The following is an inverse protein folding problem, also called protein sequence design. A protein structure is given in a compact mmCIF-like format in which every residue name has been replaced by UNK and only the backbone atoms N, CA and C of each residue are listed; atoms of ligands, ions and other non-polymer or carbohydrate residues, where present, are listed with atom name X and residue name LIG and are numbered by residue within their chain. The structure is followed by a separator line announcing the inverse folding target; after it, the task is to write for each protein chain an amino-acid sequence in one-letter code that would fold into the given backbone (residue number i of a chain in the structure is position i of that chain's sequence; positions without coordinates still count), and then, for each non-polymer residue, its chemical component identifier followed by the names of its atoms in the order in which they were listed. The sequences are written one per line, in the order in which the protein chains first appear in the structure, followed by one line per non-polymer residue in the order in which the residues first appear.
data_IF_068134417214
#
_entry.id   IF_068134417214
#
_cell.length_a   1.000
_cell.length_b   1.000
_cell.length_c   1.000
_cell.angle_alpha   90.00
_cell.angle_beta   90.00
_cell.angle_gamma   90.00
#
_symmetry.space_group_name_H-M   'P 1'
#
loop_
_entity.id
_entity.type
_entity.pdbx_description
1 polymer ?
#
# COMPACT_ATOMS: atom_id res chain seq x y z
N UNK A 1 -42.80 72.05 1.55
CA UNK A 1 -41.93 71.29 0.52
C UNK A 1 -40.98 70.26 1.12
N UNK A 2 -41.36 68.90 0.68
CA UNK A 2 -40.83 67.31 0.56
C UNK A 2 -40.04 67.57 0.23
N UNK A 3 -38.67 67.25 1.62
CA UNK A 3 -37.45 66.84 1.61
C UNK A 3 -36.98 66.01 0.66
N UNK A 4 -36.25 66.45 -0.23
CA UNK A 4 -35.75 65.14 -1.42
C UNK A 4 -35.31 64.14 -1.32
N UNK A 5 -34.68 63.77 0.10
CA UNK A 5 -33.79 62.48 0.26
C UNK A 5 -34.77 61.47 0.63
N UNK A 6 -36.12 61.85 0.73
CA UNK A 6 -36.78 60.18 0.76
C UNK A 6 -37.15 59.88 -0.26
N UNK A 7 -37.32 60.39 -0.80
CA UNK A 7 -37.53 60.04 -2.24
C UNK A 7 -36.70 59.07 -3.05
N UNK A 8 -35.08 59.55 -2.59
CA UNK A 8 -34.32 58.39 -3.12
C UNK A 8 -33.86 57.73 -2.17
N UNK A 9 -34.43 57.41 -1.26
CA UNK A 9 -33.91 56.20 -0.29
C UNK A 9 -35.46 55.17 -0.70
N UNK A 10 -36.31 55.45 -0.75
CA UNK A 10 -37.15 55.00 -1.62
C UNK A 10 -37.37 53.86 -3.20
N UNK A 11 -36.45 54.77 -3.56
CA UNK A 11 -36.10 54.32 -5.12
C UNK A 11 -35.04 53.36 -5.03
N UNK A 12 -33.93 53.31 -4.71
CA UNK A 12 -32.99 52.60 -4.03
C UNK A 12 -33.40 51.36 -3.36
N UNK A 13 -34.11 51.25 -2.50
CA UNK A 13 -35.05 49.92 -1.98
C UNK A 13 -35.57 49.43 -2.42
N UNK A 14 -36.60 49.90 -3.86
CA UNK A 14 -37.24 49.35 -4.92
C UNK A 14 -36.54 48.71 -5.91
N UNK A 15 -35.41 49.21 -6.12
CA UNK A 15 -34.22 48.82 -7.21
C UNK A 15 -33.87 47.31 -6.21
N UNK A 16 -33.08 47.95 -5.14
CA UNK A 16 -32.99 46.16 -4.50
C UNK A 16 -33.79 45.08 -4.45
N UNK A 17 -34.98 45.50 -3.99
CA UNK A 17 -36.08 44.29 -4.31
C UNK A 17 -36.04 43.96 -5.81
N UNK A 18 -36.10 44.77 -6.68
CA UNK A 18 -36.35 43.98 -8.03
C UNK A 18 -34.57 43.08 -8.42
N UNK A 19 -34.10 43.91 -8.19
CA UNK A 19 -32.81 43.10 -8.40
C UNK A 19 -32.73 41.36 -7.85
N UNK A 20 -33.20 41.79 -6.30
CA UNK A 20 -32.76 39.94 -5.78
C UNK A 20 -34.04 39.83 -6.38
N UNK A 21 -35.47 40.10 -6.56
CA UNK A 21 -36.57 39.14 -7.48
C UNK A 21 -35.96 38.58 -8.76
N UNK A 22 -35.33 39.53 -9.43
CA UNK A 22 -34.87 39.12 -10.80
C UNK A 22 -33.96 37.77 -10.64
N UNK A 23 -32.40 38.19 -9.90
CA UNK A 23 -31.84 37.14 -9.67
C UNK A 23 -32.17 35.75 -9.07
N UNK A 24 -33.44 36.11 -8.05
CA UNK A 24 -34.21 34.45 -7.56
C UNK A 24 -34.36 33.85 -8.63
N UNK A 25 -35.66 34.53 -9.18
CA UNK A 25 -35.88 34.36 -10.55
C UNK A 25 -34.74 33.32 -11.33
N UNK A 26 -34.02 33.88 -12.17
CA UNK A 26 -32.80 33.36 -12.79
C UNK A 26 -32.13 31.95 -12.52
N UNK A 27 -31.74 31.96 -11.35
CA UNK A 27 -31.33 31.00 -10.37
C UNK A 27 -32.32 30.04 -10.52
N UNK A 28 -33.89 30.04 -10.44
CA UNK A 28 -34.84 29.35 -10.64
C UNK A 28 -34.68 28.36 -11.92
N UNK A 29 -34.74 29.17 -12.93
CA UNK A 29 -35.14 29.34 -14.54
C UNK A 29 -33.50 28.64 -14.83
N UNK A 30 -32.55 28.68 -14.38
CA UNK A 30 -31.08 27.94 -14.40
C UNK A 30 -31.64 26.27 -13.81
N UNK A 31 -32.05 26.80 -12.37
CA UNK A 31 -32.48 25.20 -11.93
C UNK A 31 -32.78 24.45 -12.65
N UNK A 32 -33.85 24.73 -12.90
CA UNK A 32 -35.04 23.83 -14.11
C UNK A 32 -34.58 23.32 -15.09
N UNK A 33 -33.80 24.00 -15.53
CA UNK A 33 -33.04 23.67 -17.30
C UNK A 33 -31.55 22.45 -17.04
N UNK A 34 -30.67 22.70 -15.67
CA UNK A 34 -29.58 21.89 -15.78
C UNK A 34 -29.58 21.72 -14.38
N UNK A 35 -30.07 22.00 -13.47
CA UNK A 35 -30.11 20.51 -12.29
C UNK A 35 -31.52 20.13 -12.52
N UNK A 36 -30.86 18.76 -11.77
CA UNK A 36 -31.32 17.99 -11.17
C UNK A 36 -31.62 18.43 -9.67
N UNK A 37 -32.78 18.35 -9.43
CA UNK A 37 -33.12 18.80 -7.94
C UNK A 37 -31.88 18.62 -6.67
N UNK A 38 -31.18 19.14 -6.45
CA UNK A 38 -30.04 18.62 -5.76
C UNK A 38 -30.62 17.99 -4.58
N UNK A 39 -30.13 16.78 -4.61
CA UNK A 39 -30.21 15.77 -3.69
C UNK A 39 -30.21 16.20 -2.15
N UNK A 40 -31.06 15.60 -1.48
CA UNK A 40 -30.55 16.61 -0.16
C UNK A 40 -29.56 15.88 0.37
N UNK A 41 -29.05 17.64 0.71
CA UNK A 41 -27.58 17.83 1.20
C UNK A 41 -27.33 16.92 2.49
N UNK A 42 -28.07 16.80 3.19
CA UNK A 42 -28.00 16.11 4.11
C UNK A 42 -28.02 14.40 4.13
N UNK A 43 -28.75 14.19 3.06
CA UNK A 43 -28.79 12.67 3.38
C UNK A 43 -27.54 12.11 2.23
N UNK A 44 -27.29 13.33 1.31
CA UNK A 44 -26.26 12.98 0.64
C UNK A 44 -24.86 13.18 1.24
N UNK A 45 -24.90 13.64 2.27
CA UNK A 45 -23.60 13.92 3.09
C UNK A 45 -23.85 12.26 4.21
N UNK A 46 -24.72 11.69 5.03
CA UNK A 46 -25.16 10.77 5.33
C UNK A 46 -24.48 9.46 4.49
N UNK A 47 -25.28 9.18 3.36
CA UNK A 47 -24.36 7.99 2.28
C UNK A 47 -22.83 8.26 2.07
N UNK A 48 -22.24 9.72 1.77
CA UNK A 48 -20.95 9.54 1.65
C UNK A 48 -19.87 9.07 2.45
N UNK A 49 -20.57 9.81 4.23
CA UNK A 49 -20.27 9.13 5.25
C UNK A 49 -20.27 7.74 5.55
N UNK A 50 -21.87 7.19 5.11
CA UNK A 50 -21.13 5.56 5.59
C UNK A 50 -20.58 4.65 4.78
N UNK A 51 -20.65 5.14 3.04
CA UNK A 51 -19.60 4.62 2.12
C UNK A 51 -18.46 5.14 2.35
N UNK A 52 -17.77 5.97 2.64
CA UNK A 52 -16.26 5.97 3.38
C UNK A 52 -16.27 5.06 4.80
N UNK A 53 -17.22 5.12 5.70
CA UNK A 53 -16.48 4.13 6.65
C UNK A 53 -16.92 2.72 6.58
N UNK A 54 -17.79 2.50 5.70
CA UNK A 54 -17.46 0.79 4.99
C UNK A 54 -16.14 0.84 4.44
N UNK A 55 -16.12 1.25 3.79
CA UNK A 55 -14.47 1.24 2.94
C UNK A 55 -13.16 1.30 3.96
N UNK A 56 -12.98 2.20 4.91
CA UNK A 56 -12.52 2.27 6.37
C UNK A 56 -12.52 1.18 6.69
N UNK A 57 -13.75 0.97 7.47
CA UNK A 57 -13.33 -0.87 7.67
C UNK A 57 -12.79 -2.01 6.78
N UNK A 58 -12.65 -2.25 5.85
CA UNK A 58 -12.64 -3.05 4.94
C UNK A 58 -11.22 -2.76 4.75
N UNK A 59 -10.70 -1.39 4.34
CA UNK A 59 -9.02 -1.24 4.18
C UNK A 59 -8.46 -1.87 5.49
N UNK A 60 -9.23 -1.45 6.59
CA UNK A 60 -8.10 -1.64 8.15
C UNK A 60 -8.15 -3.23 8.29
N UNK A 61 -9.29 -3.72 7.94
CA UNK A 61 -9.75 -5.36 7.95
C UNK A 61 -8.50 -6.17 7.34
N UNK A 62 -8.92 -5.53 5.74
CA UNK A 62 -7.17 -6.03 5.22
C UNK A 62 -6.24 -5.90 5.77
N UNK A 63 -5.84 -4.52 6.19
CA UNK A 63 -4.45 -4.10 6.32
C UNK A 63 -3.90 -5.19 7.59
N UNK A 64 -5.19 -5.84 8.40
CA UNK A 64 -4.80 -6.18 9.60
C UNK A 64 -4.61 -7.60 9.83
N UNK A 65 -4.98 -8.17 8.33
CA UNK A 65 -4.77 -9.66 8.07
C UNK A 65 -3.31 -9.73 7.35
N UNK A 66 -3.47 -8.70 6.33
CA UNK A 66 -1.73 -8.64 5.80
C UNK A 66 -0.89 -8.72 6.87
N UNK A 67 -0.92 -7.43 7.61
CA UNK A 67 -0.22 -7.83 8.78
C UNK A 67 0.00 -8.96 9.37
N UNK A 68 -0.85 -9.65 9.73
CA UNK A 68 -1.02 -10.97 10.60
C UNK A 68 -0.64 -11.98 9.87
N UNK A 69 -0.81 -12.10 8.53
CA UNK A 69 0.19 -13.18 7.60
C UNK A 69 1.79 -12.92 7.08
N UNK A 70 2.32 -12.01 7.45
CA UNK A 70 3.45 -11.93 6.94
C UNK A 70 4.42 -11.91 8.13
N UNK A 71 3.37 -11.92 9.63
CA UNK A 71 4.18 -12.12 10.57
C UNK A 71 4.76 -13.21 10.91
N UNK A 72 4.77 -14.60 10.32
CA UNK A 72 5.07 -15.92 10.20
C UNK A 72 5.97 -16.08 8.95
N UNK A 73 6.63 -15.01 8.43
CA UNK A 73 7.24 -15.20 6.96
C UNK A 73 8.71 -15.65 7.27
N UNK A 74 9.54 -16.58 7.16
CA UNK A 74 10.92 -16.65 7.35
C UNK A 74 11.93 -15.65 6.64
N UNK A 75 12.60 -14.83 7.11
CA UNK A 75 13.12 -14.21 5.96
C UNK A 75 14.57 -14.27 6.06
N UNK A 76 15.26 -14.90 5.16
CA UNK A 76 16.49 -14.80 4.67
C UNK A 76 17.02 -13.61 3.72
N UNK A 77 18.40 -13.64 3.71
CA UNK A 77 19.47 -12.48 2.87
C UNK A 77 20.80 -13.70 2.51
N UNK A 78 21.24 -13.27 1.90
CA UNK A 78 22.60 -13.48 1.43
C UNK A 78 23.45 -12.58 1.76
N UNK A 79 24.77 -12.95 3.05
CA UNK A 79 25.25 -11.90 2.95
C UNK A 79 26.51 -11.87 2.20
N UNK A 80 27.11 -13.00 1.41
CA UNK A 80 28.01 -13.34 0.88
C UNK A 80 28.38 -14.88 0.66
N UNK A 81 29.35 -14.79 -0.75
CA UNK A 81 30.18 -16.63 -0.69
C UNK A 81 31.22 -16.10 -1.46
N UNK A 82 32.23 -17.27 -0.75
CA UNK A 82 33.52 -17.02 -1.69
C UNK A 82 33.82 -18.31 -1.90
N UNK A 83 34.18 -18.64 -3.04
CA UNK A 83 35.00 -19.83 -3.99
C UNK A 83 36.23 -20.74 -3.25
N UNK A 84 35.82 -21.45 -2.58
CA UNK A 84 37.34 -22.33 -2.04
C UNK A 84 37.79 -23.04 -2.84
N UNK A 85 36.96 -23.62 -3.89
CA UNK A 85 37.76 -24.58 -4.95
C UNK A 85 36.73 -24.63 -6.01
N UNK A 86 37.20 -25.32 -6.77
CA UNK A 86 36.46 -25.75 -8.60
C UNK A 86 34.99 -26.75 -7.78
N UNK A 87 35.43 -27.42 -6.73
CA UNK A 87 34.13 -28.33 -6.19
C UNK A 87 34.03 -27.79 -4.67
N UNK A 88 33.92 -26.64 -4.37
CA UNK A 88 33.01 -26.23 -3.04
C UNK A 88 33.26 -24.60 -2.83
N UNK A 89 32.28 -24.41 -2.44
CA UNK A 89 31.94 -22.67 -2.47
C UNK A 89 31.63 -22.92 -0.98
N UNK A 90 31.85 -21.86 -0.30
CA UNK A 90 31.10 -21.37 1.06
C UNK A 90 29.84 -20.12 0.56
N UNK A 91 28.55 -20.25 1.53
CA UNK A 91 27.80 -19.17 1.17
C UNK A 91 27.63 -18.80 2.96
N UNK A 92 27.62 -17.49 3.13
CA UNK A 92 27.09 -16.82 4.71
C UNK A 92 25.86 -15.83 4.28
N UNK A 93 24.62 -16.52 5.16
CA UNK A 93 23.35 -15.94 4.77
C UNK A 93 23.32 -15.58 6.61
N UNK A 94 22.20 -14.93 6.14
CA UNK A 94 21.46 -14.75 7.76
C UNK A 94 19.85 -15.02 7.39
N UNK A 95 19.42 -15.37 8.62
CA UNK A 95 17.89 -15.78 8.74
C UNK A 95 17.42 -15.03 9.87
N UNK A 96 15.90 -14.89 9.67
CA UNK A 96 15.18 -14.56 10.82
C UNK A 96 13.79 -15.43 10.63
N UNK A 97 13.98 -16.13 11.88
CA UNK A 97 12.69 -17.04 12.16
C UNK A 97 12.29 -16.73 13.20
N UNK A 98 10.90 -16.00 13.54
CA UNK A 98 10.40 -15.74 14.53
C UNK A 98 9.25 -17.05 14.83
N UNK A 99 9.39 -17.93 14.19
CA UNK A 99 8.14 -19.09 14.95
C UNK A 99 9.66 -20.60 15.03
N UNK A 100 10.63 -20.16 15.10
CA UNK A 100 11.75 -21.35 15.72
C UNK A 100 12.87 -21.68 14.05
N UNK A 101 12.71 -22.84 14.66
CA UNK A 101 13.86 -24.21 13.89
C UNK A 101 13.21 -23.81 12.02
N UNK A 102 14.17 -23.70 11.51
CA UNK A 102 13.77 -23.50 9.99
C UNK A 102 14.80 -24.62 9.21
N UNK A 103 14.52 -25.01 7.86
CA UNK A 103 15.44 -25.34 7.20
C UNK A 103 15.54 -24.74 5.62
N UNK A 104 16.57 -24.33 5.76
CA UNK A 104 16.98 -23.43 4.41
C UNK A 104 17.70 -24.23 3.23
N UNK A 105 17.46 -23.89 1.54
CA UNK A 105 17.89 -24.30 0.56
C UNK A 105 19.31 -23.57 0.29
N UNK A 106 20.36 -23.78 0.32
CA UNK A 106 21.53 -22.66 -0.14
C UNK A 106 21.74 -23.59 -1.50
N UNK A 107 22.13 -22.64 -2.97
CA UNK A 107 22.07 -22.86 -4.03
C UNK A 107 23.20 -22.48 -3.95
N UNK A 108 24.63 -22.78 -5.34
CA UNK A 108 25.29 -21.98 -6.17
C UNK A 108 25.06 -22.52 -7.42
N UNK A 109 25.40 -21.22 -8.02
CA UNK A 109 25.06 -21.18 -9.56
C UNK A 109 26.39 -20.75 -10.29
N UNK A 110 26.32 -21.37 -11.77
CA UNK A 110 27.70 -21.42 -12.30
C UNK A 110 27.95 -19.77 -13.46
N UNK A 111 28.39 -19.42 -14.33
CA UNK A 111 28.37 -18.45 -14.97
C UNK A 111 27.18 -18.23 -16.14
N UNK A 112 26.21 -19.68 -16.16
CA UNK A 112 25.38 -20.05 -17.25
C UNK A 112 23.67 -19.73 -16.19
N UNK A 113 24.37 -19.65 -14.99
CA UNK A 113 22.72 -19.56 -13.89
C UNK A 113 22.41 -20.90 -13.72
N UNK A 114 23.28 -21.80 -14.33
CA UNK A 114 22.63 -23.23 -13.93
C UNK A 114 23.13 -23.57 -12.32
N UNK A 115 22.04 -24.28 -11.47
CA UNK A 115 22.85 -24.98 -10.62
C UNK A 115 23.59 -25.93 -10.18
N UNK A 116 24.80 -25.53 -9.90
CA UNK A 116 26.19 -26.65 -9.59
C UNK A 116 26.02 -27.16 -8.67
N UNK A 117 25.42 -26.47 -7.18
CA UNK A 117 25.40 -26.98 -6.49
C UNK A 117 24.21 -26.61 -5.07
N UNK A 118 23.95 -27.73 -4.32
CA UNK A 118 22.58 -27.55 -3.36
C UNK A 118 22.69 -28.07 -2.49
N UNK A 119 22.48 -27.44 -1.03
CA UNK A 119 22.50 -28.59 0.22
C UNK A 119 21.35 -27.51 0.93
N UNK A 120 20.66 -28.06 1.95
CA UNK A 120 19.44 -28.49 2.86
C UNK A 120 20.71 -27.87 3.95
N UNK A 121 20.17 -26.88 4.33
CA UNK A 121 20.63 -26.43 6.02
C UNK A 121 19.98 -26.23 7.21
N UNK A 122 19.88 -26.72 8.07
CA UNK A 122 19.10 -26.66 9.71
C UNK A 122 19.57 -25.18 10.34
N UNK A 123 18.28 -24.67 10.25
CA UNK A 123 19.01 -23.19 11.36
C UNK A 123 17.93 -23.44 12.54
N UNK A 124 18.42 -23.41 13.54
CA UNK A 124 18.14 -23.87 15.09
C UNK A 124 17.31 -22.20 15.44
N UNK A 125 17.92 -21.11 15.13
CA UNK A 125 17.19 -20.00 15.61
C UNK A 125 17.48 -19.25 14.20
N UNK A 126 17.05 -17.83 14.90
CA UNK A 126 17.40 -16.68 13.94
C UNK A 126 18.89 -16.54 14.28
N UNK A 127 19.31 -15.98 13.39
CA UNK A 127 20.59 -15.58 13.33
C UNK A 127 21.70 -15.72 12.08
N UNK A 128 22.87 -15.54 12.10
CA UNK A 128 24.13 -15.39 10.71
C UNK A 128 24.32 -16.80 10.71
N UNK A 129 24.57 -17.86 9.51
CA UNK A 129 25.34 -18.94 9.44
C UNK A 129 26.29 -18.71 8.25
N UNK A 130 26.94 -19.75 8.13
CA UNK A 130 27.97 -20.24 7.25
C UNK A 130 27.81 -21.90 6.57
N UNK A 131 28.14 -21.81 5.38
CA UNK A 131 27.67 -23.43 4.92
C UNK A 131 28.76 -23.69 4.00
N UNK A 132 29.32 -25.07 3.96
CA UNK A 132 30.24 -25.17 2.57
C UNK A 132 29.06 -26.36 1.96
N UNK A 133 29.33 -26.08 0.46
CA UNK A 133 28.36 -26.40 -0.62
C UNK A 133 28.96 -26.93 -1.61
N UNK A 134 28.98 -28.43 -1.79
CA UNK A 134 29.72 -29.28 -2.39
C UNK A 134 29.10 -28.94 -4.33
N UNK A 135 30.41 -28.20 -5.28
CA UNK A 135 29.33 -28.13 -6.49
C UNK A 135 30.45 -29.25 -7.30
N UNK A 136 29.64 -29.23 -8.57
CA UNK A 136 30.01 -29.94 -9.74
C UNK A 136 30.94 -29.43 -10.88
N UNK A 137 30.65 -28.02 -11.09
CA UNK A 137 31.08 -27.10 -11.68
C UNK A 137 31.67 -25.98 -10.63
N UNK A 138 32.54 -25.13 -11.22
CA UNK A 138 33.11 -24.05 -10.30
C UNK A 138 31.87 -22.85 -10.85
N UNK A 139 31.46 -22.52 -9.12
CA UNK A 139 30.44 -22.00 -8.40
C UNK A 139 30.91 -20.25 -9.00
N UNK A 140 30.04 -19.72 -8.65
CA UNK A 140 30.02 -18.16 -9.43
C UNK A 140 29.01 -17.38 -8.40
N UNK A 141 28.30 -17.90 -8.27
CA UNK A 141 27.47 -17.08 -7.10
C UNK A 141 26.87 -17.98 -6.40
N UNK A 142 26.55 -17.66 -4.69
CA UNK A 142 26.03 -18.47 -3.72
C UNK A 142 24.42 -17.75 -3.52
N UNK A 143 23.36 -18.63 -3.44
CA UNK A 143 22.18 -17.94 -2.62
C UNK A 143 21.40 -18.88 -1.97
N UNK A 144 20.59 -18.14 -1.33
CA UNK A 144 19.67 -19.46 -0.54
C UNK A 144 18.41 -19.20 -1.26
N UNK A 145 17.67 -20.34 -1.74
CA UNK A 145 16.44 -19.99 -2.80
C UNK A 145 15.33 -19.32 -1.92
N UNK A 146 15.18 -20.81 -0.30
CA UNK A 146 13.70 -20.55 -0.10
C UNK A 146 14.24 -21.66 1.39
N UNK A 147 13.14 -20.50 2.09
CA UNK A 147 13.45 -21.41 4.20
C UNK A 147 12.15 -21.69 3.87
N UNK A 148 11.99 -22.85 5.13
CA UNK A 148 10.40 -23.64 5.69
C UNK A 148 10.59 -23.67 7.09
N UNK A 149 9.69 -23.88 7.64
CA UNK A 149 9.70 -24.41 9.77
C UNK A 149 9.92 -25.83 8.81
N UNK A 150 10.96 -26.33 10.24
CA UNK A 150 10.83 -27.76 10.66
C UNK A 150 9.45 -28.36 10.71
#
# INVERSE_FOLDING_TARGET
MATQPEVLKSKFAWLKYVALKVMKSESELLASRYGKTAPDAKKTRQRIIALAAVLLTGFLGWAIWVAASGASEIKHQVLGYEVLSENQTSVKFSVQSPAGAAKCAVQVLNQGYAVVGYKEVEVPASGEFETFVNTTELGVTGLVDKCWLK
#
